data_IF_329597803588
#
_entry.id   IF_329597803588
#
_cell.length_a   1.000
_cell.length_b   1.000
_cell.length_c   1.000
_cell.angle_alpha   90.00
_cell.angle_beta   90.00
_cell.angle_gamma   90.00
#
_symmetry.space_group_name_H-M   'P 1'
#
loop_
_entity.id
_entity.type
_entity.pdbx_description
1 polymer ?
#
# COMPACT_ATOMS: atom_id res chain seq x y z
N UNK A 1 0.85 -8.05 -23.65
CA UNK A 1 0.22 -7.33 -22.40
C UNK A 1 1.45 -6.71 -21.69
N UNK A 2 1.70 -5.29 -21.88
CA UNK A 2 2.70 -4.90 -21.31
C UNK A 2 2.46 -4.74 -19.57
N UNK A 3 3.23 -4.69 -19.25
CA UNK A 3 3.14 -4.97 -18.07
C UNK A 3 3.24 -3.42 -17.05
N UNK A 4 2.45 -2.91 -16.94
CA UNK A 4 1.85 -1.62 -16.35
C UNK A 4 2.82 -1.44 -15.08
N UNK A 5 3.48 -2.00 -14.26
CA UNK A 5 4.36 -1.93 -13.31
C UNK A 5 5.81 -1.14 -13.72
N UNK A 6 6.32 -2.02 -14.63
CA UNK A 6 7.42 -2.04 -15.33
C UNK A 6 7.67 -0.43 -16.02
N UNK A 7 6.34 -0.08 -16.40
CA UNK A 7 6.33 0.94 -17.59
C UNK A 7 6.39 2.78 -15.95
N UNK A 8 5.58 2.48 -15.42
CA UNK A 8 4.75 3.74 -14.08
C UNK A 8 6.31 3.53 -13.05
N UNK A 9 6.97 2.79 -12.75
CA UNK A 9 8.01 2.56 -11.65
C UNK A 9 9.04 4.16 -11.89
N UNK A 10 9.70 3.75 -13.34
CA UNK A 10 10.51 4.70 -13.52
C UNK A 10 10.53 5.90 -13.53
N UNK A 11 8.57 6.24 -14.03
CA UNK A 11 8.40 7.24 -14.19
C UNK A 11 8.14 8.35 -12.72
N UNK A 12 7.32 7.71 -11.76
CA UNK A 12 7.17 7.96 -10.65
C UNK A 12 8.24 8.43 -9.38
N UNK A 13 9.45 7.27 -9.86
CA UNK A 13 10.92 7.61 -9.38
C UNK A 13 11.34 9.05 -9.83
N UNK A 14 11.23 9.22 -10.58
CA UNK A 14 11.66 10.71 -11.38
C UNK A 14 11.11 12.04 -10.65
N UNK A 15 9.78 11.71 -10.75
CA UNK A 15 8.69 12.51 -10.50
C UNK A 15 8.68 12.80 -9.18
N UNK A 16 8.96 12.04 -8.32
CA UNK A 16 9.12 12.18 -6.98
C UNK A 16 10.46 12.59 -6.57
N UNK A 17 11.57 11.74 -6.96
CA UNK A 17 12.96 12.82 -6.77
C UNK A 17 12.54 14.29 -7.41
N UNK A 18 12.44 14.76 -8.31
CA UNK A 18 12.17 16.40 -8.71
C UNK A 18 11.43 17.29 -7.79
N UNK A 19 10.17 16.49 -7.34
CA UNK A 19 9.45 16.87 -6.09
C UNK A 19 10.24 17.14 -4.89
N UNK A 20 10.97 16.51 -4.75
CA UNK A 20 11.98 16.71 -3.13
C UNK A 20 13.07 17.20 -3.79
N UNK A 21 13.53 17.92 -5.13
CA UNK A 21 14.51 18.96 -5.24
C UNK A 21 15.50 18.09 -5.44
N UNK A 22 15.55 16.83 -5.59
CA UNK A 22 16.77 16.36 -5.77
C UNK A 22 17.62 16.19 -7.03
N UNK A 23 18.55 16.13 -6.82
CA UNK A 23 19.25 15.71 -8.29
C UNK A 23 19.23 14.04 -8.53
N UNK A 24 19.84 13.14 -9.26
CA UNK A 24 19.95 11.96 -9.49
C UNK A 24 21.55 11.59 -8.41
N UNK A 25 22.41 12.01 -8.27
CA UNK A 25 23.48 11.96 -7.35
C UNK A 25 22.95 12.16 -5.93
N UNK A 26 22.19 13.21 -5.39
CA UNK A 26 21.95 13.27 -3.86
C UNK A 26 21.15 12.24 -3.49
N UNK A 27 20.08 11.59 -4.71
CA UNK A 27 18.73 10.65 -4.13
C UNK A 27 20.08 9.43 -4.11
N UNK A 28 21.13 9.33 -5.23
CA UNK A 28 21.66 7.86 -4.67
C UNK A 28 22.59 7.91 -3.86
N UNK A 29 23.38 9.02 -3.26
CA UNK A 29 24.26 9.70 -2.48
C UNK A 29 23.50 9.00 -1.12
N UNK A 30 21.79 9.06 -1.11
CA UNK A 30 21.54 8.95 0.40
C UNK A 30 20.68 7.73 0.52
N UNK A 31 20.81 6.64 -0.46
CA UNK A 31 20.33 5.37 -0.14
C UNK A 31 22.17 4.57 -0.94
N UNK A 32 22.85 5.43 -0.65
CA UNK A 32 24.21 4.26 -0.95
C UNK A 32 24.68 3.67 -2.03
N UNK A 33 23.99 3.93 -3.11
CA UNK A 33 24.42 3.58 -4.43
C UNK A 33 25.11 4.91 -5.38
N UNK A 34 25.46 4.12 -6.57
CA UNK A 34 26.05 4.95 -7.60
C UNK A 34 24.96 5.63 -8.72
N UNK A 35 25.42 7.13 -8.68
CA UNK A 35 24.30 7.66 -9.61
C UNK A 35 23.97 7.53 -10.70
N UNK A 36 24.41 6.46 -11.79
CA UNK A 36 24.38 5.17 -12.39
C UNK A 36 23.45 4.23 -12.10
N UNK A 37 23.42 3.76 -10.96
CA UNK A 37 22.40 2.06 -10.51
C UNK A 37 21.29 3.01 -11.04
N UNK A 38 20.96 4.22 -10.01
CA UNK A 38 19.90 4.87 -9.94
C UNK A 38 19.54 5.82 -11.05
N UNK A 39 19.98 5.92 -11.84
CA UNK A 39 19.68 6.62 -13.11
C UNK A 39 19.30 5.40 -14.37
N UNK A 40 19.70 4.33 -14.19
CA UNK A 40 19.01 3.25 -14.95
C UNK A 40 17.75 2.49 -14.31
N UNK A 41 17.29 3.04 -13.25
CA UNK A 41 16.21 3.20 -12.32
C UNK A 41 15.19 3.92 -13.07
N UNK A 42 15.38 5.06 -13.51
CA UNK A 42 14.15 6.49 -13.69
C UNK A 42 14.34 5.83 -15.16
N UNK A 43 15.65 4.88 -15.80
CA UNK A 43 15.30 4.74 -17.04
C UNK A 43 14.57 3.70 -17.43
N UNK A 44 14.12 2.94 -16.75
CA UNK A 44 13.83 1.71 -16.69
C UNK A 44 14.59 0.22 -17.25
N UNK A 45 15.73 0.88 -17.70
CA UNK A 45 17.09 -0.17 -17.81
C UNK A 45 17.27 -0.86 -17.17
N UNK A 46 16.43 -1.34 -15.73
CA UNK A 46 16.70 -2.26 -14.45
C UNK A 46 15.69 -1.98 -13.82
N UNK A 47 15.52 -3.09 -12.74
CA UNK A 47 14.55 -2.73 -11.79
C UNK A 47 15.54 -2.89 -10.43
N UNK A 48 15.10 -1.69 -9.19
CA UNK A 48 15.42 -1.99 -8.31
C UNK A 48 15.16 -3.09 -7.33
N UNK A 49 15.84 -4.11 -6.35
CA UNK A 49 15.48 -5.23 -5.93
C UNK A 49 14.45 -4.62 -4.55
N UNK A 50 13.30 -5.49 -3.71
CA UNK A 50 12.83 -5.35 -2.90
C UNK A 50 13.43 -4.39 -1.62
N UNK A 51 14.32 -4.41 -1.36
CA UNK A 51 15.03 -3.74 -0.23
C UNK A 51 15.44 -2.40 -0.64
N UNK A 52 15.88 -2.73 -2.17
CA UNK A 52 15.89 -1.11 -2.31
C UNK A 52 14.92 -0.21 -3.09
N UNK A 53 13.75 -0.76 -3.21
CA UNK A 53 12.66 -0.54 -3.34
C UNK A 53 11.84 0.18 -2.39
N UNK A 54 12.14 -0.61 -1.06
CA UNK A 54 11.35 -0.05 0.57
C UNK A 54 12.09 1.30 0.65
N UNK A 55 13.58 0.87 0.47
CA UNK A 55 14.47 2.45 1.01
C UNK A 55 14.32 3.70 0.26
N UNK A 56 14.28 3.83 -0.93
CA UNK A 56 13.42 4.34 -1.75
C UNK A 56 12.49 4.81 -1.85
N UNK A 57 11.24 3.89 -1.02
CA UNK A 57 9.85 4.77 -0.63
C UNK A 57 9.45 5.32 0.21
N UNK A 58 10.62 4.81 1.28
CA UNK A 58 10.77 5.30 2.74
C UNK A 58 11.32 6.81 2.16
N UNK A 59 12.43 7.12 1.70
CA UNK A 59 13.19 7.98 1.48
C UNK A 59 12.26 9.44 0.62
N UNK A 60 11.06 8.62 -0.21
CA UNK A 60 10.63 9.22 -1.16
C UNK A 60 9.09 10.16 -0.26
N UNK A 61 8.82 9.44 0.67
CA UNK A 61 8.00 9.92 1.67
C UNK A 61 6.64 8.74 1.32
N UNK A 62 6.79 7.83 0.01
CA UNK A 62 5.37 7.44 -0.53
C UNK A 62 5.34 5.98 -0.23
N UNK A 63 4.33 4.97 -0.33
CA UNK A 63 4.11 3.78 -0.25
C UNK A 63 5.14 3.07 -1.16
N UNK A 64 5.20 1.81 -1.33
CA UNK A 64 5.86 1.22 -2.63
C UNK A 64 4.58 0.80 -3.59
N UNK A 65 3.16 0.77 -3.05
CA UNK A 65 2.13 0.71 -4.04
C UNK A 65 1.95 1.70 -4.86
N UNK A 66 2.09 2.29 -4.21
CA UNK A 66 2.04 3.94 -5.29
C UNK A 66 3.44 4.41 -5.95
N UNK A 67 4.62 3.44 -5.53
CA UNK A 67 6.04 3.65 -6.63
C UNK A 67 5.68 2.67 -7.50
N UNK A 68 5.13 1.59 -7.25
CA UNK A 68 5.34 0.72 -8.59
C UNK A 68 3.85 0.43 -9.31
N UNK A 69 2.45 1.20 -8.93
CA UNK A 69 1.91 1.35 -10.03
C UNK A 69 0.28 0.43 -9.01
N UNK A 70 0.55 -0.20 -8.03
CA UNK A 70 -0.53 -0.86 -7.32
C UNK A 70 -1.63 -0.07 -6.80
N UNK A 71 -1.12 1.71 -6.71
CA UNK A 71 -2.04 2.30 -6.21
C UNK A 71 -1.64 3.97 -6.66
N UNK A 72 -2.90 4.33 -7.11
CA UNK A 72 -3.03 5.90 -7.82
C UNK A 72 -3.14 6.84 -6.59
N UNK A 73 -2.80 6.39 -4.77
CA UNK A 73 -2.74 6.88 -3.88
C UNK A 73 -1.52 7.28 -3.06
N UNK A 74 -0.65 8.56 -3.51
CA UNK A 74 0.37 8.84 -2.45
C UNK A 74 0.04 8.89 -0.83
N UNK A 75 0.52 7.35 -0.63
CA UNK A 75 0.32 7.02 1.05
C UNK A 75 1.47 7.92 1.63
N UNK A 76 1.39 8.73 2.45
CA UNK A 76 2.74 9.05 3.51
C UNK A 76 3.27 8.08 4.04
N UNK A 77 4.67 7.65 4.27
CA UNK A 77 4.95 6.97 4.97
C UNK A 77 4.85 7.51 6.52
N UNK A 78 4.93 8.50 7.04
CA UNK A 78 5.07 8.80 8.11
C UNK A 78 3.84 8.59 9.28
N UNK A 79 2.81 8.17 8.64
CA UNK A 79 1.12 7.75 9.46
C UNK A 79 1.86 5.88 9.95
N UNK A 80 2.48 6.03 11.29
CA UNK A 80 2.45 4.89 11.99
C UNK A 80 1.17 4.20 12.49
N UNK A 81 0.33 4.12 11.34
CA UNK A 81 -0.89 3.22 11.66
C UNK A 81 -0.94 2.32 10.36
N UNK A 82 -1.56 0.84 11.35
CA UNK A 82 -2.03 -0.48 10.40
C UNK A 82 -2.95 -0.22 9.89
N UNK A 83 -2.98 0.89 8.21
CA UNK A 83 -3.76 0.81 7.53
C UNK A 83 -4.36 -0.07 6.74
N UNK A 84 -4.74 -1.68 7.57
CA UNK A 84 -5.79 -2.40 7.11
C UNK A 84 -7.38 -1.52 6.65
N UNK A 85 -7.69 -0.83 8.14
CA UNK A 85 -9.12 -0.93 7.90
C UNK A 85 -9.04 1.11 8.37
N UNK A 86 -8.08 1.46 9.34
CA UNK A 86 -8.53 2.69 9.11
C UNK A 86 -8.64 3.64 8.04
N UNK A 87 -8.94 3.32 6.47
CA UNK A 87 -8.79 3.81 5.35
C UNK A 87 -10.43 4.32 5.16
N UNK A 88 -11.21 2.96 5.18
CA UNK A 88 -12.48 3.43 4.94
C UNK A 88 -13.32 4.40 6.02
N UNK A 89 -12.37 4.49 7.37
CA UNK A 89 -13.22 5.19 8.12
C UNK A 89 -13.20 6.85 8.41
N UNK A 90 -11.99 7.54 7.19
CA UNK A 90 -11.87 8.88 7.10
C UNK A 90 -12.81 9.42 6.16
N UNK A 91 -14.02 9.19 5.54
CA UNK A 91 -14.39 9.59 5.08
C UNK A 91 -16.05 10.20 5.75
N UNK A 92 -16.03 9.57 6.79
CA UNK A 92 -17.13 9.41 7.97
C UNK A 92 -17.31 10.82 8.70
N UNK A 93 -18.23 11.80 8.18
CA UNK A 93 -18.55 13.22 9.40
C UNK A 93 -18.60 12.53 10.12
N UNK A 94 -18.82 13.22 11.63
CA UNK A 94 -19.32 12.81 12.78
C UNK A 94 -20.60 12.76 12.61
N UNK A 95 -21.43 13.42 11.96
CA UNK A 95 -22.97 13.63 11.53
C UNK A 95 -23.24 12.69 10.65
N UNK A 96 -22.46 11.58 9.94
CA UNK A 96 -22.75 10.54 9.34
C UNK A 96 -22.64 8.79 9.95
N UNK A 97 -22.27 9.40 11.58
CA UNK A 97 -21.79 8.35 12.08
C UNK A 97 -23.47 7.82 12.98
N UNK A 98 -24.49 6.96 12.64
CA UNK A 98 -25.57 7.26 13.05
C UNK A 98 -25.01 6.47 14.45
N UNK A 99 -25.92 6.41 15.34
CA UNK A 99 -25.15 5.88 16.78
C UNK A 99 -25.89 4.51 16.80
N UNK A 100 -24.61 4.11 16.48
CA UNK A 100 -24.84 2.12 16.68
C UNK A 100 -25.64 1.95 17.78
N UNK A 101 -26.64 1.80 18.07
CA UNK A 101 -27.58 1.05 18.97
C UNK A 101 -27.17 -0.19 18.82
N UNK A 102 -26.46 -1.06 20.02
CA UNK A 102 -26.81 -2.32 20.28
C UNK A 102 -27.83 -2.93 19.85
N UNK A 103 -28.00 -3.47 18.67
CA UNK A 103 -29.87 -4.31 18.74
C UNK A 103 -29.72 -5.15 19.71
N UNK A 104 -30.40 -5.17 21.49
CA UNK A 104 -30.71 -5.80 22.57
C UNK A 104 -31.90 -6.35 22.12
N UNK A 105 -31.77 -7.00 20.92
CA UNK A 105 -33.27 -7.40 20.36
C UNK A 105 -32.80 -8.67 19.12
N UNK A 106 -31.44 -9.58 19.36
CA UNK A 106 -31.92 -10.86 18.71
C UNK A 106 -32.09 -11.44 20.05
N UNK A 107 -33.76 -12.12 20.25
CA UNK A 107 -33.59 -13.36 20.90
C UNK A 107 -32.76 -14.18 20.65
N UNK A 108 -32.21 -15.21 21.83
CA UNK A 108 -30.72 -15.70 21.44
C UNK A 108 -31.51 -16.95 20.58
N UNK A 109 -30.58 -16.99 19.77
CA UNK A 109 -30.43 -18.14 18.52
C UNK A 109 -30.89 -19.25 19.37
N UNK A 110 -32.15 -19.86 18.96
CA UNK A 110 -32.65 -20.94 19.34
C UNK A 110 -31.82 -22.25 18.49
N UNK A 111 -31.25 -23.11 19.02
CA UNK A 111 -30.29 -24.09 18.35
C UNK A 111 -31.28 -24.78 18.09
N UNK A 112 -32.28 -24.95 16.78
CA UNK A 112 -33.01 -26.02 16.44
C UNK A 112 -32.61 -27.26 16.54
N UNK A 113 -32.88 -28.02 17.66
CA UNK A 113 -32.14 -29.20 17.75
C UNK A 113 -31.95 -30.69 16.79
N UNK A 114 -32.30 -29.88 15.64
CA UNK A 114 -32.76 -31.11 14.80
C UNK A 114 -31.84 -31.24 13.23
N UNK A 115 -31.16 -30.49 12.56
CA UNK A 115 -30.88 -30.45 11.54
C UNK A 115 -29.37 -29.47 12.05
N UNK A 116 -28.32 -30.62 12.38
CA UNK A 116 -26.74 -30.13 12.05
C UNK A 116 -26.64 -31.10 9.94
N UNK A 117 -26.01 -30.46 9.03
CA UNK A 117 -25.53 -31.00 8.23
C UNK A 117 -24.04 -32.21 8.53
N UNK A 118 -24.10 -32.89 8.09
CA UNK A 118 -23.10 -34.12 8.30
C UNK A 118 -22.19 -34.16 8.07
N UNK A 119 -21.26 -34.44 8.49
CA UNK A 119 -19.56 -33.99 7.85
C UNK A 119 -19.35 -35.58 7.57
N UNK A 120 -19.02 -36.09 6.20
CA UNK A 120 -18.54 -37.42 6.16
C UNK A 120 -17.07 -37.51 6.75
N UNK A 121 -17.42 -38.66 7.65
CA UNK A 121 -15.85 -39.48 7.90
C UNK A 121 -15.36 -40.24 7.26
N UNK A 122 -14.27 -39.67 6.68
CA UNK A 122 -12.83 -40.42 6.02
C UNK A 122 -12.82 -42.32 6.14
N UNK A 123 -12.57 -42.93 5.54
CA UNK A 123 -11.91 -44.16 5.61
C UNK A 123 -10.81 -44.37 4.35
#
# INVERSE_FOLDING_TARGET
MTDFAKTLLPIRLRQLRLRAKLHQKDLADQIGMSRGTYANYENGSREPDPATLVFIASRLGVSIDYLTGNSDFELPVESGVKYGILRQLRLIQEEDLQPYTPRLEQPPYVADSDNGPGYPSGS
#
